data_IF_944492127308
#
_entry.id   IF_944492127308
#
_cell.length_a   1.000
_cell.length_b   1.000
_cell.length_c   1.000
_cell.angle_alpha   90.00
_cell.angle_beta   90.00
_cell.angle_gamma   90.00
#
_symmetry.space_group_name_H-M   'P 1'
#
loop_
_entity.id
_entity.type
_entity.pdbx_description
1 polymer ?
#
# COMPACT_ATOMS: atom_id res chain seq x y z
N UNK A 1 -11.70 -13.74 28.01
CA UNK A 1 -12.13 -12.42 26.78
C UNK A 1 -13.07 -13.32 26.15
N UNK A 2 -13.99 -13.36 26.26
CA UNK A 2 -15.30 -14.49 25.79
C UNK A 2 -15.04 -13.96 24.20
N UNK A 3 -15.44 -15.00 23.32
CA UNK A 3 -15.41 -15.02 22.21
C UNK A 3 -16.80 -14.15 21.58
N UNK A 4 -16.93 -13.06 20.70
CA UNK A 4 -18.50 -12.75 20.63
C UNK A 4 -19.34 -13.75 19.88
N UNK A 5 -20.74 -13.59 20.05
CA UNK A 5 -21.64 -15.01 20.14
C UNK A 5 -22.24 -14.63 18.35
N UNK A 6 -21.64 -15.47 17.71
CA UNK A 6 -21.50 -15.51 16.11
C UNK A 6 -23.26 -15.90 15.41
N UNK A 7 -24.21 -15.58 16.16
CA UNK A 7 -25.36 -15.86 15.84
C UNK A 7 -26.09 -14.52 15.50
N UNK A 8 -25.68 -13.28 15.89
CA UNK A 8 -26.08 -11.79 15.41
C UNK A 8 -26.32 -11.69 13.92
N UNK A 9 -27.40 -11.51 13.29
CA UNK A 9 -27.59 -11.64 11.52
C UNK A 9 -26.87 -9.95 11.18
N UNK A 10 -26.55 -8.87 12.51
CA UNK A 10 -26.50 -7.96 11.53
C UNK A 10 -24.79 -7.87 11.61
N UNK A 11 -24.06 -8.35 13.10
CA UNK A 11 -22.58 -8.53 12.42
C UNK A 11 -22.09 -9.40 11.37
N UNK A 12 -22.89 -10.40 11.28
CA UNK A 12 -22.37 -11.33 10.12
C UNK A 12 -22.56 -10.27 8.52
N UNK A 13 -23.67 -9.43 8.87
CA UNK A 13 -24.21 -8.67 7.27
C UNK A 13 -22.73 -7.40 7.27
N UNK A 14 -22.69 -6.90 8.53
CA UNK A 14 -21.37 -6.18 8.51
C UNK A 14 -20.28 -6.56 7.90
N UNK A 15 -19.93 -8.05 8.80
CA UNK A 15 -18.78 -8.96 8.43
C UNK A 15 -18.30 -9.04 6.75
N UNK A 16 -19.30 -9.60 6.46
CA UNK A 16 -19.62 -10.05 5.28
C UNK A 16 -19.44 -8.76 4.05
N UNK A 17 -19.95 -7.45 4.61
CA UNK A 17 -20.16 -6.91 3.63
C UNK A 17 -19.03 -5.95 3.69
N UNK A 18 -18.30 -6.15 4.63
CA UNK A 18 -16.79 -5.49 4.75
C UNK A 18 -15.83 -6.24 4.28
N UNK A 19 -15.71 -7.48 4.22
CA UNK A 19 -14.80 -8.83 4.34
C UNK A 19 -14.81 -9.42 2.87
N UNK A 20 -15.81 -9.67 2.21
CA UNK A 20 -15.82 -10.42 1.34
C UNK A 20 -16.40 -9.31 -0.33
N UNK A 21 -15.29 -8.63 -0.41
CA UNK A 21 -15.43 -7.99 -1.61
C UNK A 21 -13.81 -8.69 -2.48
N UNK A 22 -14.86 -9.04 -3.49
CA UNK A 22 -13.34 -9.75 -4.60
C UNK A 22 -12.59 -9.18 -4.95
N UNK A 23 -11.55 -9.41 -4.48
CA UNK A 23 -10.12 -8.77 -5.07
C UNK A 23 -9.34 -8.53 -6.20
N UNK A 24 -10.40 -7.68 -6.68
CA UNK A 24 -9.91 -7.57 -8.15
C UNK A 24 -9.89 -5.79 -8.64
N UNK A 25 -10.04 -4.93 -7.68
CA UNK A 25 -9.41 -3.60 -8.23
C UNK A 25 -7.89 -2.89 -7.49
N UNK A 26 -7.17 -3.89 -7.35
CA UNK A 26 -6.28 -3.66 -6.81
C UNK A 26 -4.70 -2.71 -7.26
N UNK A 27 -5.08 -2.84 -8.66
CA UNK A 27 -3.79 -2.49 -9.65
C UNK A 27 -4.54 -0.67 -9.82
N UNK A 28 -5.77 -1.03 -10.40
CA UNK A 28 -6.40 0.27 -10.64
C UNK A 28 -6.22 1.51 -9.59
N UNK A 29 -6.39 0.95 -8.33
CA UNK A 29 -6.54 1.62 -7.20
C UNK A 29 -5.25 2.22 -6.67
N UNK A 30 -4.33 1.20 -7.09
CA UNK A 30 -2.95 1.69 -6.58
C UNK A 30 -2.22 2.25 -7.40
N UNK A 31 -2.51 2.35 -9.00
CA UNK A 31 -2.23 3.10 -9.65
C UNK A 31 -2.68 4.68 -9.83
N UNK A 32 -4.04 4.78 -9.62
CA UNK A 32 -4.94 5.86 -9.14
C UNK A 32 -4.24 6.43 -8.10
N UNK A 33 -4.14 5.78 -7.22
CA UNK A 33 -3.29 6.43 -5.22
C UNK A 33 -1.94 7.11 -5.86
N UNK A 34 -0.87 6.62 -7.02
CA UNK A 34 0.11 6.84 -7.09
C UNK A 34 0.27 8.32 -7.72
N UNK A 35 -0.81 8.28 -9.46
CA UNK A 35 -0.45 8.88 -10.42
C UNK A 35 -1.01 10.02 -9.50
N UNK A 36 -1.92 9.87 -8.70
CA UNK A 36 -2.52 10.69 -7.80
C UNK A 36 -1.36 11.55 -6.51
N UNK A 37 -0.62 10.84 -6.33
CA UNK A 37 0.82 11.47 -4.91
C UNK A 37 1.45 11.93 -6.17
N UNK A 38 1.97 11.58 -7.02
CA UNK A 38 3.18 12.41 -8.18
C UNK A 38 2.04 13.38 -8.46
N UNK A 39 0.96 13.79 -8.75
CA UNK A 39 0.66 15.13 -9.07
C UNK A 39 0.76 15.79 -7.68
N UNK A 40 0.84 15.58 -6.81
CA UNK A 40 0.55 16.48 -5.55
C UNK A 40 1.75 16.24 -5.18
N UNK A 41 2.87 15.67 -5.24
CA UNK A 41 4.48 15.94 -5.18
C UNK A 41 4.92 16.78 -5.98
N UNK A 42 4.73 16.99 -7.53
CA UNK A 42 5.66 17.77 -8.31
C UNK A 42 4.68 18.86 -8.84
N UNK A 43 3.89 19.23 -8.90
CA UNK A 43 2.49 20.16 -9.18
C UNK A 43 3.37 21.14 -8.26
N UNK A 44 3.64 22.86 -8.26
CA UNK A 44 4.17 23.72 -7.59
C UNK A 44 3.59 23.85 -6.88
N UNK A 45 2.27 24.06 -7.29
CA UNK A 45 0.38 24.73 -6.76
C UNK A 45 0.21 23.52 -5.87
N UNK A 46 0.21 22.10 -5.76
CA UNK A 46 -0.39 21.38 -4.91
C UNK A 46 0.70 20.63 -3.87
N UNK A 47 2.39 21.03 -4.36
CA UNK A 47 3.80 20.64 -3.37
C UNK A 47 3.58 21.30 -2.09
N UNK A 48 2.63 22.16 -1.96
CA UNK A 48 3.07 23.13 -0.71
C UNK A 48 2.08 23.33 0.26
N UNK A 49 0.97 22.36 -0.20
CA UNK A 49 -0.03 22.37 0.35
C UNK A 49 0.27 20.80 1.55
N UNK A 50 -0.62 21.09 2.90
CA UNK A 50 -0.27 19.47 3.48
C UNK A 50 -1.28 18.30 2.69
N UNK A 51 -2.22 18.91 2.25
CA UNK A 51 -2.80 17.80 0.84
C UNK A 51 -1.73 16.72 0.58
N UNK A 52 -0.38 17.45 0.11
CA UNK A 52 1.04 16.50 -0.47
C UNK A 52 1.26 15.06 0.63
N UNK A 53 1.25 15.11 1.61
CA UNK A 53 1.32 14.15 3.01
C UNK A 53 0.01 13.88 2.95
N UNK A 54 -1.16 13.59 2.65
CA UNK A 54 -2.15 12.69 2.67
C UNK A 54 -2.07 11.69 1.63
N UNK A 55 -1.80 12.08 0.09
CA UNK A 55 -1.45 10.92 -0.72
C UNK A 55 -0.49 10.27 -0.41
N UNK A 56 1.18 11.21 -0.09
CA UNK A 56 2.49 10.90 -0.04
C UNK A 56 2.65 9.65 1.06
N UNK A 57 1.70 9.52 1.92
CA UNK A 57 1.87 9.10 3.64
C UNK A 57 1.39 7.75 3.16
N UNK A 58 0.36 6.89 2.73
CA UNK A 58 0.00 5.87 2.35
C UNK A 58 1.09 5.02 1.14
N UNK A 59 1.24 5.95 0.42
CA UNK A 59 2.28 5.33 -0.37
C UNK A 59 4.65 4.89 0.34
N UNK A 60 4.31 5.34 1.01
CA UNK A 60 5.33 5.20 2.01
C UNK A 60 5.16 4.21 2.86
N UNK A 61 3.87 4.50 3.23
CA UNK A 61 3.54 3.47 4.61
C UNK A 61 2.97 2.23 5.06
N UNK A 62 2.56 2.45 3.52
CA UNK A 62 1.21 1.35 3.34
C UNK A 62 1.30 0.84 1.48
N UNK A 63 1.24 1.06 0.36
CA UNK A 63 0.97 0.85 -0.74
C UNK A 63 2.19 -0.30 -1.07
N UNK A 64 3.59 -0.18 -0.89
CA UNK A 64 4.50 -0.92 -1.18
C UNK A 64 4.70 -2.17 -0.89
N UNK A 65 3.92 -2.22 0.68
CA UNK A 65 4.06 -3.22 1.47
C UNK A 65 2.58 -4.34 1.18
N UNK A 66 1.59 -3.66 0.83
CA UNK A 66 0.23 -4.29 0.38
C UNK A 66 0.53 -4.44 -0.42
N UNK A 67 1.40 -4.08 -1.74
CA UNK A 67 1.70 -4.89 -3.19
C UNK A 67 2.18 -5.91 -2.80
N UNK A 68 3.58 -5.89 -2.00
CA UNK A 68 4.50 -7.36 -1.81
C UNK A 68 3.47 -8.18 -0.74
N UNK A 69 3.05 -7.92 0.08
CA UNK A 69 1.76 -9.04 0.46
C UNK A 69 1.37 -9.89 -0.50
N UNK A 70 0.56 -8.50 -1.41
CA UNK A 70 -0.41 -9.62 -2.69
C UNK A 70 0.30 -10.08 -3.81
N UNK A 71 1.97 -9.89 -3.35
CA UNK A 71 2.57 -10.77 -4.30
C UNK A 71 3.46 -12.32 -3.53
N UNK A 72 3.16 -12.09 -2.61
CA UNK A 72 4.18 -13.22 -1.74
C UNK A 72 2.74 -13.79 -1.13
N UNK A 73 1.51 -13.54 -1.40
CA UNK A 73 0.47 -14.61 -0.68
C UNK A 73 -1.23 -13.93 -1.32
N UNK A 74 -0.68 -14.41 -2.80
CA UNK A 74 -2.02 -14.27 -4.02
C UNK A 74 -3.13 -14.79 -3.36
N UNK A 75 -3.28 -15.59 -2.21
CA UNK A 75 -4.57 -16.56 -1.73
C UNK A 75 -5.17 -15.42 -0.63
N UNK A 76 -6.79 -15.85 -1.02
CA UNK A 76 -7.30 -14.76 0.15
C UNK A 76 -7.92 -16.03 1.43
N UNK A 77 -7.19 -16.60 1.37
CA UNK A 77 -7.75 -17.61 2.72
C UNK A 77 -6.18 -17.92 3.49
N UNK A 78 -5.06 -17.50 2.67
CA UNK A 78 -3.71 -17.76 3.72
C UNK A 78 -3.63 -16.44 4.75
N UNK A 79 -4.24 -15.01 4.93
CA UNK A 79 -4.22 -13.88 5.47
C UNK A 79 -5.24 -13.00 5.73
N UNK A 80 -5.63 -13.11 6.83
CA UNK A 80 -6.61 -12.29 7.40
C UNK A 80 -6.96 -10.99 7.21
N UNK A 81 -7.86 -10.40 6.95
CA UNK A 81 -7.48 -8.88 6.96
C UNK A 81 -6.59 -8.21 7.64
N UNK A 82 -7.00 -8.28 8.72
CA UNK A 82 -6.14 -7.32 10.01
C UNK A 82 -5.00 -7.78 9.48
N UNK A 83 -4.50 -9.00 9.42
CA UNK A 83 -3.23 -9.61 9.07
C UNK A 83 -2.77 -8.55 8.07
N UNK A 84 -3.07 -8.82 7.09
CA UNK A 84 -2.67 -8.46 5.69
C UNK A 84 -2.20 -6.86 6.59
N UNK A 85 -3.37 -5.78 6.65
CA UNK A 85 -3.33 -4.48 7.03
C UNK A 85 -2.09 -4.79 8.00
N UNK A 86 -2.00 -5.14 9.23
CA UNK A 86 -1.08 -5.51 10.31
C UNK A 86 0.42 -5.65 9.32
N UNK A 87 1.09 -6.65 8.63
CA UNK A 87 1.85 -6.84 7.59
C UNK A 87 2.14 -6.25 6.24
N UNK A 88 1.20 -5.57 6.51
CA UNK A 88 1.59 -4.31 4.75
C UNK A 88 2.33 -2.99 5.32
N UNK A 89 1.39 -2.97 6.39
CA UNK A 89 2.64 -1.63 7.26
C UNK A 89 3.83 -1.77 7.80
N UNK A 90 3.68 -2.86 8.07
CA UNK A 90 5.73 -3.99 9.15
C UNK A 90 6.19 -4.03 7.48
N UNK A 91 5.84 -4.25 6.45
CA UNK A 91 6.57 -4.73 4.93
C UNK A 91 6.96 -3.21 4.60
N UNK A 92 5.74 -2.04 4.84
CA UNK A 92 6.28 -1.31 4.10
C UNK A 92 7.25 -0.32 5.07
N UNK A 93 7.30 -0.37 6.58
CA UNK A 93 8.44 0.27 6.97
C UNK A 93 9.83 -0.60 6.98
N UNK A 94 9.94 -2.04 6.65
CA UNK A 94 10.84 -2.71 6.36
C UNK A 94 12.03 -2.23 4.94
N UNK A 95 10.81 -2.41 3.73
CA UNK A 95 11.17 -2.10 2.23
C UNK A 95 11.31 -0.73 1.98
N UNK A 96 10.94 0.16 2.29
CA UNK A 96 10.78 1.56 2.25
C UNK A 96 12.38 2.36 2.22
N UNK A 97 12.45 2.35 3.96
CA UNK A 97 13.82 2.72 3.89
C UNK A 97 15.34 1.44 3.27
N UNK A 98 15.07 0.75 3.25
CA UNK A 98 15.88 -0.80 2.40
C UNK A 98 16.08 0.01 1.22
N UNK A 99 14.89 0.41 0.45
CA UNK A 99 15.19 0.67 -1.06
C UNK A 99 15.67 2.13 -0.97
N UNK A 100 15.44 3.43 -0.03
CA UNK A 100 16.24 4.69 0.08
C UNK A 100 17.85 4.50 0.44
N UNK A 101 17.59 3.14 1.46
CA UNK A 101 19.83 2.97 1.36
C UNK A 101 19.97 2.25 0.58
N UNK A 102 19.39 1.68 -0.53
CA UNK A 102 19.93 0.97 -1.75
C UNK A 102 20.23 2.37 -2.73
N UNK A 103 19.29 3.02 -2.68
CA UNK A 103 19.64 5.04 -3.47
C UNK A 103 20.37 5.69 -2.89
N UNK A 104 21.27 4.93 -2.22
CA UNK A 104 22.14 6.20 -1.48
C UNK A 104 23.24 5.56 -2.06
N UNK A 105 23.47 4.10 -2.57
CA UNK A 105 24.32 4.02 -2.90
C UNK A 105 24.71 4.49 -4.58
N UNK A 106 23.30 4.75 -5.15
CA UNK A 106 23.23 5.27 -6.51
C UNK A 106 24.00 6.49 -6.65
N UNK A 107 24.36 6.81 -8.04
CA UNK A 107 24.81 8.19 -8.47
C UNK A 107 23.33 9.30 -8.14
N UNK A 108 22.26 8.91 -7.91
CA UNK A 108 21.11 9.42 -7.90
C UNK A 108 20.84 9.85 -6.34
N UNK A 109 21.38 9.39 -5.08
CA UNK A 109 21.17 9.36 -4.15
C UNK A 109 19.73 9.78 -3.24
N UNK A 110 19.98 9.91 -2.25
CA UNK A 110 18.77 9.94 -1.35
C UNK A 110 17.99 11.57 -1.89
N UNK A 111 17.51 11.31 -3.05
CA UNK A 111 16.48 12.85 -3.29
C UNK A 111 14.95 12.21 -3.59
N UNK A 112 14.25 13.26 -3.80
CA UNK A 112 12.58 13.01 -3.85
C UNK A 112 12.49 12.15 -5.10
N UNK A 113 13.30 12.23 -6.29
CA UNK A 113 13.40 11.63 -7.87
C UNK A 113 13.28 10.19 -8.04
N UNK A 114 14.57 10.11 -7.30
CA UNK A 114 14.72 8.64 -7.33
C UNK A 114 13.65 7.63 -6.58
N UNK A 115 13.33 8.29 -4.84
CA UNK A 115 12.78 7.67 -3.97
C UNK A 115 11.41 7.10 -4.46
N UNK A 116 10.82 8.17 -5.17
CA UNK A 116 9.24 8.24 -5.95
C UNK A 116 9.66 7.36 -7.05
N UNK A 117 10.22 7.65 -7.92
CA UNK A 117 10.51 6.67 -8.86
C UNK A 117 10.82 5.23 -8.25
N UNK A 118 11.62 4.88 -7.37
CA UNK A 118 12.28 3.15 -7.26
C UNK A 118 10.55 2.27 -6.08
N UNK A 119 10.04 3.75 -5.89
CA UNK A 119 8.61 3.53 -4.77
C UNK A 119 7.78 2.64 -5.75
N UNK A 120 7.80 3.57 -6.55
CA UNK A 120 6.33 3.34 -8.39
C UNK A 120 7.12 2.02 -8.79
N UNK A 121 8.13 1.99 -9.24
CA UNK A 121 8.39 0.42 -10.07
C UNK A 121 8.05 -0.44 -9.18
N UNK A 122 8.95 -0.24 -7.89
CA UNK A 122 8.55 -1.71 -6.98
C UNK A 122 6.99 -2.08 -7.03
N UNK A 123 6.25 -1.14 -6.87
CA UNK A 123 4.71 -1.11 -6.29
C UNK A 123 4.20 -1.45 -6.96
N UNK A 124 4.58 -0.95 -8.85
CA UNK A 124 3.89 -1.82 -9.59
C UNK A 124 4.41 -3.13 -10.08
N UNK A 125 5.64 -2.98 -10.33
CA UNK A 125 6.06 -4.57 -10.31
C UNK A 125 5.28 -5.58 -9.30
N UNK A 126 5.65 -5.46 -7.75
CA UNK A 126 4.65 -6.28 -7.23
C UNK A 126 3.38 -6.74 -7.47
N UNK A 127 2.65 -5.59 -7.82
CA UNK A 127 1.08 -5.98 -8.08
C UNK A 127 1.19 -6.63 -9.11
N UNK A 128 2.29 -6.25 -10.38
CA UNK A 128 1.73 -7.08 -11.73
C UNK A 128 2.37 -8.71 -11.35
N UNK A 129 3.58 -8.94 -9.98
CA UNK A 129 3.43 -10.36 -9.80
C UNK A 129 2.15 -10.99 -8.70
N UNK A 130 1.44 -9.93 -8.35
CA UNK A 130 0.35 -10.63 -7.51
C UNK A 130 -0.87 -10.94 -8.22
N UNK A 131 -0.63 -10.44 -9.49
CA UNK A 131 -2.19 -11.27 -10.58
C UNK A 131 -2.03 -12.54 -11.32
#
# INVERSE_FOLDING_TARGET
>A
MSYPDTENPVYNKIFTAFFDEKFFPDLKVVFIWLILAIIFIYVPILNDTPVRVVFALPVVLFIPGYALIAALFPGNEEIDIIERVALSFGLSIAVVPLIGLGLNYTPFGIRLDPIVTSLAIFTIAMVMIAQ
#
